data_IF_100893428767
#
_entry.id   IF_100893428767
#
_cell.length_a   1.000
_cell.length_b   1.000
_cell.length_c   1.000
_cell.angle_alpha   90.00
_cell.angle_beta   90.00
_cell.angle_gamma   90.00
#
_symmetry.space_group_name_H-M   'P 1'
#
loop_
_entity.id
_entity.type
_entity.pdbx_description
1 polymer ?
#
# COMPACT_ATOMS: atom_id res chain seq x y z
N UNK A 1 50.23 0.14 -42.31
CA UNK A 1 49.68 1.83 -42.07
C UNK A 1 48.14 2.21 -42.14
N UNK A 2 47.39 2.56 -41.47
CA UNK A 2 45.88 3.14 -42.21
C UNK A 2 45.86 4.22 -42.55
N UNK A 3 45.35 5.07 -43.43
CA UNK A 3 45.69 6.04 -44.01
C UNK A 3 44.86 7.05 -42.85
N UNK A 4 44.89 8.08 -42.44
CA UNK A 4 44.56 9.16 -41.11
C UNK A 4 43.20 9.53 -41.60
N UNK A 5 42.40 9.27 -42.90
CA UNK A 5 40.80 9.95 -43.02
C UNK A 5 40.11 8.38 -42.68
N UNK A 6 40.56 7.21 -42.86
CA UNK A 6 39.75 5.50 -42.34
C UNK A 6 39.72 6.35 -40.99
N UNK A 7 40.96 6.73 -40.00
CA UNK A 7 40.79 6.88 -38.57
C UNK A 7 39.67 7.88 -37.79
N UNK A 8 39.61 8.97 -39.02
CA UNK A 8 38.56 9.91 -38.25
C UNK A 8 36.94 9.68 -38.26
N UNK A 9 36.70 8.76 -39.83
CA UNK A 9 35.28 8.51 -39.74
C UNK A 9 35.05 7.43 -39.13
N UNK A 10 35.42 6.23 -39.01
CA UNK A 10 35.89 5.20 -37.57
C UNK A 10 35.29 6.01 -36.20
N UNK A 11 36.14 7.11 -35.69
CA UNK A 11 35.66 7.46 -34.50
C UNK A 11 34.37 8.01 -35.01
N UNK A 12 34.18 8.74 -35.95
CA UNK A 12 32.75 9.97 -35.63
C UNK A 12 31.48 8.71 -35.60
N UNK A 13 31.95 7.79 -36.33
CA UNK A 13 30.40 6.61 -36.76
C UNK A 13 30.97 5.63 -34.74
N UNK A 14 31.98 5.73 -33.99
CA UNK A 14 31.66 5.43 -32.89
C UNK A 14 30.86 6.07 -32.00
N UNK A 15 31.46 7.26 -31.46
CA UNK A 15 30.68 8.62 -31.15
C UNK A 15 29.20 8.66 -31.46
N UNK A 16 29.00 8.63 -32.51
CA UNK A 16 27.48 8.31 -33.11
C UNK A 16 26.55 7.19 -32.44
N UNK A 17 27.33 6.33 -32.65
CA UNK A 17 26.51 4.62 -31.76
C UNK A 17 26.83 4.80 -30.47
N UNK A 18 27.84 5.18 -29.89
CA UNK A 18 27.48 5.63 -28.45
C UNK A 18 26.31 6.42 -27.98
N UNK A 19 26.05 7.80 -28.72
CA UNK A 19 25.24 8.79 -28.04
C UNK A 19 23.63 8.05 -28.64
N UNK A 20 24.00 7.49 -29.42
CA UNK A 20 22.47 6.85 -30.13
C UNK A 20 21.82 5.96 -29.15
N UNK A 21 22.93 4.80 -28.49
CA UNK A 21 22.64 3.91 -27.47
C UNK A 21 22.03 4.12 -25.94
N UNK A 22 23.27 4.99 -25.89
CA UNK A 22 23.03 6.27 -24.56
C UNK A 22 21.51 6.62 -24.28
N UNK A 23 20.96 7.53 -25.67
CA UNK A 23 19.30 7.90 -25.92
C UNK A 23 18.47 6.75 -25.85
N UNK A 24 19.01 5.70 -26.10
CA UNK A 24 17.85 4.66 -26.42
C UNK A 24 17.99 3.83 -24.81
N UNK A 25 18.78 3.88 -23.88
CA UNK A 25 18.74 3.33 -22.23
C UNK A 25 17.88 4.68 -21.70
N UNK A 26 18.24 6.38 -21.87
CA UNK A 26 17.47 6.61 -21.00
C UNK A 26 15.57 6.84 -21.70
N UNK A 27 15.38 6.51 -22.79
CA UNK A 27 14.07 5.86 -23.24
C UNK A 27 13.66 4.70 -22.42
N UNK A 28 13.97 4.18 -21.77
CA UNK A 28 13.52 2.74 -21.38
C UNK A 28 12.89 2.92 -19.92
N UNK A 29 13.07 4.11 -19.46
CA UNK A 29 12.60 4.27 -18.15
C UNK A 29 10.76 5.12 -18.00
N UNK A 30 10.13 3.73 -18.30
CA UNK A 30 8.48 3.91 -18.38
C UNK A 30 8.39 3.48 -16.99
N UNK A 31 7.11 4.22 -16.38
CA UNK A 31 6.10 4.05 -15.09
C UNK A 31 5.78 2.16 -15.14
N UNK A 32 5.53 1.64 -14.02
CA UNK A 32 4.84 0.73 -14.04
C UNK A 32 3.68 0.97 -13.36
N UNK A 33 2.48 0.33 -14.16
CA UNK A 33 1.29 1.14 -13.70
C UNK A 33 0.55 -0.57 -13.49
N UNK A 34 0.05 -0.49 -12.02
CA UNK A 34 -0.92 -1.91 -11.10
C UNK A 34 -2.02 -1.64 -11.15
N UNK A 35 -3.53 -1.83 -11.37
CA UNK A 35 -4.58 -1.81 -10.87
C UNK A 35 -4.40 -2.82 -9.35
N UNK A 36 -5.38 -2.21 -8.63
CA UNK A 36 -5.27 -3.65 -7.66
C UNK A 36 -7.19 -3.14 -6.72
N UNK A 37 -7.40 -4.62 -6.32
CA UNK A 37 -8.86 -4.58 -6.09
C UNK A 37 -10.02 -5.11 -6.51
N UNK A 38 -11.32 -4.61 -6.60
CA UNK A 38 -12.17 -4.55 -8.00
C UNK A 38 -11.86 -4.00 -8.97
N UNK A 39 -11.77 -4.65 -10.16
CA UNK A 39 -12.29 -4.12 -11.50
C UNK A 39 -13.53 -3.76 -12.48
N UNK A 40 -14.20 -2.63 -12.23
CA UNK A 40 -15.42 -3.04 -12.65
C UNK A 40 -15.47 -2.00 -14.24
N UNK A 41 -16.25 -2.86 -14.97
CA UNK A 41 -16.94 -1.94 -16.00
C UNK A 41 -17.92 -1.46 -15.99
N UNK A 42 -17.75 0.17 -16.02
CA UNK A 42 -18.41 1.71 -16.25
C UNK A 42 -20.21 0.64 -16.35
N UNK A 43 -20.05 -0.02 -17.70
CA UNK A 43 -20.78 -0.42 -18.04
C UNK A 43 -22.07 -1.66 -17.31
N UNK A 44 -21.95 -2.42 -16.09
CA UNK A 44 -22.37 -3.12 -15.18
C UNK A 44 -22.63 -1.94 -14.06
N UNK A 45 -22.43 -1.07 -14.14
CA UNK A 45 -22.93 0.16 -13.34
C UNK A 45 -24.76 0.72 -14.01
N UNK A 46 -24.43 0.86 -15.29
CA UNK A 46 -25.66 1.61 -15.46
C UNK A 46 -26.93 0.23 -15.68
N UNK A 47 -26.65 -1.07 -16.11
CA UNK A 47 -27.49 -2.08 -15.66
C UNK A 47 -28.45 -2.08 -13.92
N UNK A 48 -28.23 -1.33 -12.93
CA UNK A 48 -28.05 -1.32 -12.02
C UNK A 48 -29.24 -0.08 -11.38
N UNK A 49 -30.41 -0.34 -11.34
CA UNK A 49 -31.33 0.96 -10.86
C UNK A 49 -31.53 1.21 -9.51
N UNK A 50 -31.39 1.80 -8.79
CA UNK A 50 -31.80 2.17 -7.40
C UNK A 50 -33.36 2.34 -7.04
N UNK A 51 -34.19 1.81 -6.36
CA UNK A 51 -35.14 1.46 -5.95
C UNK A 51 -36.05 0.06 -6.93
N UNK A 52 -34.94 -0.97 -7.79
CA UNK A 52 -35.71 -1.77 -8.63
C UNK A 52 -34.48 -2.90 -8.60
N UNK A 53 -33.29 -2.92 -8.29
CA UNK A 53 -32.27 -3.66 -8.39
C UNK A 53 -31.94 -4.72 -7.38
N UNK A 54 -32.45 -5.72 -7.02
CA UNK A 54 -32.35 -6.30 -5.42
C UNK A 54 -30.60 -6.54 -5.13
N UNK A 55 -30.43 -6.76 -4.05
CA UNK A 55 -28.92 -7.17 -4.00
C UNK A 55 -28.41 -8.63 -4.20
N UNK A 56 -29.41 -9.67 -4.96
CA UNK A 56 -28.61 -10.77 -5.28
C UNK A 56 -28.16 -10.32 -7.01
N UNK A 57 -29.16 -9.46 -7.60
CA UNK A 57 -29.03 -9.07 -8.63
C UNK A 57 -27.79 -8.15 -8.71
N UNK A 58 -27.47 -7.69 -7.63
CA UNK A 58 -26.20 -6.57 -8.07
C UNK A 58 -25.06 -7.84 -7.49
N UNK A 59 -25.09 -9.11 -6.64
CA UNK A 59 -23.95 -9.90 -6.50
C UNK A 59 -23.67 -10.40 -7.94
N UNK A 60 -24.79 -10.33 -8.33
CA UNK A 60 -25.23 -11.59 -10.15
C UNK A 60 -24.14 -10.63 -11.14
N UNK A 61 -24.39 -9.69 -11.00
CA UNK A 61 -23.70 -8.23 -12.34
C UNK A 61 -21.98 -8.39 -11.82
N UNK A 62 -22.01 -7.63 -10.44
CA UNK A 62 -21.04 -7.02 -10.00
C UNK A 62 -20.09 -8.12 -8.79
N UNK A 63 -20.77 -9.47 -9.14
CA UNK A 63 -20.15 -10.38 -8.20
C UNK A 63 -19.69 -9.74 -6.37
N UNK A 64 -18.81 -10.34 -6.19
CA UNK A 64 -18.69 -10.07 -4.28
C UNK A 64 -18.00 -8.76 -4.22
N UNK A 65 -18.65 -8.10 -3.14
CA UNK A 65 -17.95 -6.70 -3.12
C UNK A 65 -16.68 -6.80 -2.52
N UNK A 66 -16.11 -5.83 -2.78
CA UNK A 66 -14.39 -5.57 -1.52
C UNK A 66 -15.32 -5.35 -0.36
N UNK A 67 -15.73 -4.88 0.07
CA UNK A 67 -16.47 -4.67 1.54
C UNK A 67 -17.19 -4.51 1.76
N UNK A 68 -17.99 -4.80 2.53
CA UNK A 68 -19.29 -4.45 3.64
C UNK A 68 -19.18 -3.50 4.73
N UNK A 69 -20.80 -2.54 5.07
CA UNK A 69 -20.62 -1.89 6.33
C UNK A 69 -22.28 -2.32 6.45
N UNK A 70 -22.45 -2.40 8.09
CA UNK A 70 -23.88 -2.62 8.51
C UNK A 70 -24.01 -1.39 9.74
N UNK A 71 -23.15 -0.10 9.80
CA UNK A 71 -23.75 0.79 10.50
C UNK A 71 -24.57 1.55 10.46
N UNK A 72 -25.09 1.86 9.24
CA UNK A 72 -26.01 2.58 8.90
C UNK A 72 -27.15 2.01 8.25
N UNK A 73 -26.91 0.99 7.80
CA UNK A 73 -27.95 -0.35 7.18
C UNK A 73 -26.90 -1.48 6.18
N UNK A 74 -27.43 -1.66 5.34
CA UNK A 74 -26.24 -2.54 4.94
C UNK A 74 -25.73 -1.71 3.39
N UNK A 75 -24.29 -1.86 3.16
CA UNK A 75 -24.04 -1.32 2.26
C UNK A 75 -22.99 -2.13 1.52
N UNK A 76 -22.65 -2.23 0.22
CA UNK A 76 -21.41 -2.96 -0.54
C UNK A 76 -20.34 -1.55 -1.00
N UNK A 77 -19.16 -2.04 -0.87
CA UNK A 77 -18.37 -1.52 -1.44
C UNK A 77 -17.53 -1.99 -2.70
N UNK A 78 -17.14 -1.87 -3.82
CA UNK A 78 -16.57 -2.14 -4.88
C UNK A 78 -15.26 -1.09 -4.64
N UNK A 79 -13.92 -1.43 -5.05
CA UNK A 79 -13.51 -0.73 -4.33
C UNK A 79 -11.99 -0.70 -5.66
N UNK A 80 -11.59 -0.04 -6.57
CA UNK A 80 -10.56 -0.20 -7.34
C UNK A 80 -9.61 1.29 -7.54
N UNK A 81 -8.40 0.80 -7.16
CA UNK A 81 -7.40 1.89 -7.61
C UNK A 81 -6.07 1.71 -8.31
N UNK A 82 -6.12 2.22 -8.72
CA UNK A 82 -4.21 2.03 -9.72
C UNK A 82 -3.13 3.11 -9.08
N UNK A 83 -2.50 2.15 -9.44
CA UNK A 83 -0.79 2.82 -8.82
C UNK A 83 0.15 2.71 -9.73
N UNK A 84 0.85 4.12 -9.60
CA UNK A 84 2.14 4.03 -11.07
C UNK A 84 3.34 4.36 -9.65
N UNK A 85 4.28 3.20 -10.33
CA UNK A 85 5.79 3.39 -9.83
C UNK A 85 6.51 3.35 -10.91
N UNK A 86 7.72 4.27 -10.04
CA UNK A 86 8.92 5.04 -10.99
C UNK A 86 9.82 4.20 -10.50
N UNK A 87 10.66 3.28 -11.28
CA UNK A 87 11.79 2.63 -10.23
C UNK A 87 11.67 1.96 -9.21
N UNK A 88 12.25 3.24 -8.37
CA UNK A 88 12.46 2.78 -6.85
C UNK A 88 11.76 3.56 -6.25
N UNK A 89 10.94 4.31 -6.32
CA UNK A 89 10.17 5.14 -6.17
C UNK A 89 8.96 4.55 -5.29
N UNK A 90 8.21 4.93 -4.59
CA UNK A 90 7.06 4.28 -3.58
C UNK A 90 5.94 4.64 -4.35
N UNK A 91 5.09 3.30 -4.43
CA UNK A 91 3.69 3.10 -5.61
C UNK A 91 2.85 4.91 -5.37
N UNK A 92 2.36 5.40 -6.14
CA UNK A 92 1.70 6.47 -6.14
C UNK A 92 0.70 5.86 -6.89
N UNK A 93 -0.83 6.52 -5.66
CA UNK A 93 -1.76 5.97 -6.24
C UNK A 93 -2.37 7.29 -7.24
N UNK A 94 -2.69 6.85 -8.36
CA UNK A 94 -2.60 7.78 -9.02
C UNK A 94 -4.62 8.57 -9.77
N UNK A 95 -5.02 7.28 -9.33
CA UNK A 95 -6.66 7.03 -9.73
C UNK A 95 -7.27 6.09 -8.96
N UNK A 96 -8.68 6.48 -8.41
CA UNK A 96 -9.12 5.80 -7.46
C UNK A 96 -10.74 5.12 -7.91
N UNK A 97 -11.76 4.59 -7.71
CA UNK A 97 -12.83 4.74 -8.23
C UNK A 97 -13.69 3.52 -7.18
N UNK A 98 -14.54 3.97 -6.10
CA UNK A 98 -15.47 3.55 -5.66
C UNK A 98 -16.81 3.31 -5.66
N UNK A 99 -17.11 2.09 -5.90
CA UNK A 99 -18.85 2.19 -6.14
C UNK A 99 -19.72 1.66 -4.88
N UNK A 100 -20.65 2.36 -4.16
CA UNK A 100 -21.44 1.51 -2.84
C UNK A 100 -22.52 1.79 -3.45
N UNK A 101 -23.00 0.61 -3.01
CA UNK A 101 -24.61 0.61 -3.05
C UNK A 101 -24.91 0.26 -1.72
N UNK A 102 -26.25 1.30 -1.65
CA UNK A 102 -26.87 0.91 0.23
C UNK A 102 -27.94 0.43 -0.44
N UNK A 103 -28.33 -0.41 0.77
CA UNK A 103 -29.57 -1.48 0.67
C UNK A 103 -30.36 -1.01 1.99
N UNK A 104 -31.65 -1.28 1.58
CA UNK A 104 -32.88 -1.04 2.31
C UNK A 104 -33.23 -2.57 2.69
N UNK A 105 -33.85 -1.73 4.07
CA UNK A 105 -34.21 -3.83 4.81
C UNK A 105 -34.52 -4.63 3.90
N UNK A 106 -35.19 -3.98 2.56
CA UNK A 106 -35.81 -4.84 1.74
C UNK A 106 -34.90 -5.66 0.80
N UNK A 107 -33.56 -5.58 0.91
CA UNK A 107 -32.95 -6.09 -0.06
C UNK A 107 -32.30 -5.78 -1.57
N UNK A 108 -33.32 -4.47 -1.59
CA UNK A 108 -33.17 -3.45 -3.12
C UNK A 108 -32.04 -2.34 -2.27
N UNK A 109 -31.72 -1.83 -3.78
CA UNK A 109 -30.70 -0.70 -3.58
C UNK A 109 -31.73 0.51 -3.71
N UNK A 110 -31.17 1.35 -2.35
CA UNK A 110 -31.69 2.19 -1.95
C UNK A 110 -31.11 3.42 -2.92
N UNK A 111 -29.60 3.60 -2.96
CA UNK A 111 -28.99 4.51 -3.49
C UNK A 111 -27.50 3.88 -3.69
N UNK A 112 -27.28 4.66 -4.97
CA UNK A 112 -25.72 4.26 -5.40
C UNK A 112 -24.92 5.92 -5.73
N UNK A 113 -24.17 5.61 -4.51
CA UNK A 113 -22.91 6.34 -4.60
C UNK A 113 -22.00 6.20 -5.48
N UNK A 114 -21.04 7.15 -6.25
CA UNK A 114 -19.95 7.03 -6.52
C UNK A 114 -18.90 7.50 -6.09
N UNK A 115 -17.39 7.47 -6.04
CA UNK A 115 -16.60 8.15 -5.30
C UNK A 115 -15.26 8.32 -6.09
N UNK A 116 -14.61 9.02 -6.35
CA UNK A 116 -13.30 9.49 -6.76
C UNK A 116 -11.97 9.56 -5.59
N UNK A 117 -10.97 9.43 -6.34
CA UNK A 117 -9.26 9.89 -5.68
C UNK A 117 -9.81 11.05 -5.16
N UNK A 118 -10.53 12.15 -5.79
CA UNK A 118 -11.10 13.51 -5.34
C UNK A 118 -11.92 13.71 -4.20
N UNK A 119 -12.54 12.51 -3.85
CA UNK A 119 -13.63 12.65 -2.89
C UNK A 119 -13.11 12.24 -1.62
N UNK A 120 -11.38 11.81 -1.34
CA UNK A 120 -10.76 11.25 -0.23
C UNK A 120 -9.70 12.55 0.55
N UNK A 121 -10.73 11.93 1.85
CA UNK A 121 -10.67 13.05 2.96
C UNK A 121 -9.06 12.55 3.32
N UNK A 122 -8.36 13.22 3.69
CA UNK A 122 -6.91 13.07 4.85
C UNK A 122 -7.74 12.88 6.04
N UNK A 123 -7.78 11.82 6.57
CA UNK A 123 -8.16 11.58 8.12
C UNK A 123 -6.08 11.78 8.66
N UNK A 124 -6.29 13.19 9.99
CA UNK A 124 -5.50 12.62 10.74
C UNK A 124 -5.53 11.91 11.62
N UNK A 125 -4.97 10.96 11.41
CA UNK A 125 -4.50 9.91 12.36
C UNK A 125 -3.70 10.89 13.62
N UNK A 126 -4.72 10.79 15.02
CA UNK A 126 -3.97 11.59 16.35
C UNK A 126 -3.01 10.16 16.72
N UNK A 127 -1.58 11.40 17.11
CA UNK A 127 -0.43 10.43 16.55
C UNK A 127 -0.32 9.96 18.24
N UNK A 128 -1.62 9.21 18.91
CA UNK A 128 -1.68 9.59 20.70
C UNK A 128 -0.51 8.08 20.70
N UNK A 129 0.71 8.74 21.13
CA UNK A 129 1.44 6.95 21.55
C UNK A 129 1.33 6.85 22.55
N UNK A 130 0.50 5.69 22.74
CA UNK A 130 0.99 4.92 24.38
C UNK A 130 2.04 4.62 24.78
N UNK A 131 2.42 5.85 25.88
CA UNK A 131 3.65 5.66 26.58
C UNK A 131 3.70 4.18 27.00
N UNK A 132 4.34 3.15 26.56
CA UNK A 132 5.27 2.01 26.73
C UNK A 132 6.20 2.14 27.98
N UNK A 133 5.95 2.03 29.36
CA UNK A 133 6.76 1.98 30.66
C UNK A 133 7.38 1.07 30.36
N UNK A 134 8.72 0.94 28.90
CA UNK A 134 9.65 0.15 28.59
C UNK A 134 10.88 1.01 29.37
N UNK A 135 12.06 0.57 29.74
CA UNK A 135 13.02 1.36 30.26
C UNK A 135 13.63 1.19 28.81
N UNK A 136 13.48 2.54 28.57
CA UNK A 136 13.91 3.08 27.10
C UNK A 136 16.36 3.10 27.65
N UNK A 137 16.55 1.69 27.04
CA UNK A 137 17.99 1.70 27.71
C UNK A 137 18.65 2.80 26.28
N UNK A 138 19.11 3.41 26.46
CA UNK A 138 19.81 4.46 25.30
C UNK A 138 21.16 3.34 25.25
N UNK A 139 21.53 3.27 23.60
CA UNK A 139 22.51 2.95 22.85
C UNK A 139 23.68 2.18 23.79
N UNK A 140 23.91 3.73 24.22
CA UNK A 140 25.24 3.43 25.52
C UNK A 140 24.74 2.59 26.97
N UNK A 141 23.61 2.99 27.23
CA UNK A 141 23.15 2.07 28.33
C UNK A 141 23.43 0.44 28.03
N UNK A 142 23.05 -0.02 26.86
CA UNK A 142 22.98 -1.61 26.14
C UNK A 142 24.33 -1.85 26.44
N UNK A 143 25.40 -1.14 25.39
CA UNK A 143 26.60 -1.40 25.09
C UNK A 143 26.99 -1.56 26.46
N UNK A 144 26.98 -0.38 27.50
CA UNK A 144 28.37 -0.62 28.82
C UNK A 144 27.68 -1.29 29.63
N UNK A 145 26.33 -1.61 29.59
CA UNK A 145 25.54 -2.23 30.58
C UNK A 145 25.49 -3.32 31.05
N UNK A 146 26.28 -4.20 30.07
CA UNK A 146 26.83 -5.45 30.24
C UNK A 146 28.47 -5.94 30.77
N UNK A 147 29.06 -4.48 30.46
CA UNK A 147 30.32 -4.81 30.46
C UNK A 147 31.40 -5.04 31.75
N UNK A 148 30.09 -4.61 33.05
CA UNK A 148 30.44 -4.48 34.42
C UNK A 148 30.33 -6.22 35.21
N UNK A 149 29.21 -6.71 34.28
CA UNK A 149 28.36 -7.66 34.98
C UNK A 149 29.28 -9.00 34.66
N UNK A 150 30.04 -9.25 34.24
CA UNK A 150 30.97 -10.26 33.86
C UNK A 150 32.19 -10.55 35.16
N UNK A 151 32.69 -9.33 35.68
CA UNK A 151 33.97 -9.30 36.79
C UNK A 151 33.50 -9.12 38.17
N UNK A 152 32.32 -9.34 38.36
CA UNK A 152 31.59 -9.28 39.47
C UNK A 152 31.98 -10.84 40.21
N UNK A 153 32.58 -11.03 41.07
CA UNK A 153 33.04 -12.20 41.28
C UNK A 153 31.70 -12.74 42.73
N UNK A 154 30.67 -13.01 42.35
CA UNK A 154 29.27 -13.54 42.89
C UNK A 154 28.43 -13.58 42.67
N UNK A 155 27.53 -12.67 41.44
CA UNK A 155 26.11 -12.39 40.61
C UNK A 155 26.37 -14.26 40.38
N UNK A 156 25.47 -14.90 41.69
CA UNK A 156 25.00 -15.98 41.55
C UNK A 156 23.64 -15.29 40.48
N UNK A 157 23.63 -16.63 39.85
CA UNK A 157 22.51 -16.84 38.82
C UNK A 157 20.71 -16.59 39.36
N UNK A 158 19.81 -15.26 39.27
CA UNK A 158 18.96 -14.95 39.98
C UNK A 158 17.78 -16.71 39.69
N UNK A 159 17.88 -17.38 40.71
CA UNK A 159 16.81 -18.41 40.30
C UNK A 159 15.13 -17.85 40.34
N UNK A 160 14.73 -18.19 39.69
CA UNK A 160 13.33 -17.97 38.69
C UNK A 160 12.29 -18.67 39.99
N UNK A 161 12.25 -17.99 41.60
CA UNK A 161 11.64 -18.43 42.41
C UNK A 161 10.33 -18.05 42.26
N UNK A 162 9.58 -18.83 41.72
CA UNK A 162 8.00 -19.19 41.67
C UNK A 162 7.21 -19.07 42.97
N UNK A 163 7.17 -17.19 43.70
CA UNK A 163 6.41 -17.11 44.62
C UNK A 163 4.73 -17.19 44.30
N UNK A 164 4.30 -18.26 44.81
CA UNK A 164 2.76 -18.07 45.14
C UNK A 164 2.47 -16.98 46.34
N UNK A 165 1.27 -16.43 45.70
CA UNK A 165 0.94 -15.65 47.03
C UNK A 165 -0.03 -16.23 47.37
N UNK A 166 -0.11 -17.44 48.51
CA UNK A 166 -1.17 -17.85 49.16
C UNK A 166 -2.09 -16.33 50.16
N UNK A 167 -3.12 -16.24 49.92
CA UNK A 167 -4.59 -15.82 50.69
C UNK A 167 -3.82 -15.20 52.20
N UNK A 168 -4.48 -13.92 52.09
CA UNK A 168 -5.47 -13.75 53.60
C UNK A 168 -5.60 -12.00 52.80
#
# INVERSE_FOLDING_TARGET
MMPPRLRRTTRSILTAACLAMAGAVLAACSPLVEERGYIFDPKDLTKIEAGVTSKEQVRTIMGSPSTTSTVDGEAWYYISSKFETYTFYRPQEIDRAIAAFYFEKTDVVQEIAYYGLEDGQIVNFVDRTTPTRGKELTILGQLFGNLGRYNAPGAGIPSTGTGNPTRR
#
